data_IF_659323101885
#
_entry.id   IF_659323101885
#
_cell.length_a   1.000
_cell.length_b   1.000
_cell.length_c   1.000
_cell.angle_alpha   90.00
_cell.angle_beta   90.00
_cell.angle_gamma   90.00
#
_symmetry.space_group_name_H-M   'P 1'
#
loop_
_entity.id
_entity.type
_entity.pdbx_description
1 polymer ?
#
# COMPACT_ATOMS: atom_id res chain seq x y z
N UNK A 1 -3.13 -6.61 37.80
CA UNK A 1 -2.34 -6.21 36.40
C UNK A 1 -2.19 -7.18 35.51
N UNK A 2 -1.58 -8.41 36.03
CA UNK A 2 -1.44 -9.13 34.96
C UNK A 2 -2.83 -10.16 34.86
N UNK A 3 -4.23 -10.28 35.46
CA UNK A 3 -4.63 -10.74 34.93
C UNK A 3 -5.82 -9.92 34.26
N UNK A 4 -5.96 -8.34 34.58
CA UNK A 4 -6.53 -7.67 33.12
C UNK A 4 -6.00 -7.40 31.98
N UNK A 5 -4.49 -7.85 32.09
CA UNK A 5 -3.44 -8.10 30.45
C UNK A 5 -3.84 -9.10 29.76
N UNK A 6 -4.68 -9.99 30.55
CA UNK A 6 -5.14 -11.49 30.23
C UNK A 6 -5.99 -11.21 29.97
N UNK A 7 -7.23 -10.52 30.36
CA UNK A 7 -8.53 -10.36 29.70
C UNK A 7 -8.91 -9.25 28.43
N UNK A 8 -7.37 -8.58 28.77
CA UNK A 8 -7.62 -7.54 27.63
C UNK A 8 -7.03 -8.20 26.04
N UNK A 9 -6.77 -9.65 26.25
CA UNK A 9 -6.35 -10.38 25.18
C UNK A 9 -7.26 -11.41 24.49
N UNK A 10 -8.54 -11.46 25.17
CA UNK A 10 -9.82 -11.88 23.68
C UNK A 10 -9.04 -11.16 22.24
N UNK A 11 -8.17 -11.72 21.57
CA UNK A 11 -7.69 -11.61 20.68
C UNK A 11 -9.39 -12.13 19.25
N UNK A 12 -9.20 -10.75 18.47
CA UNK A 12 -10.25 -10.93 17.63
C UNK A 12 -9.77 -12.40 16.71
N UNK A 13 -10.64 -13.28 16.80
CA UNK A 13 -10.69 -14.53 15.78
C UNK A 13 -9.91 -14.52 14.29
N UNK A 14 -10.42 -13.35 13.76
CA UNK A 14 -9.66 -13.30 12.07
C UNK A 14 -9.02 -12.83 11.98
N UNK A 15 -8.34 -11.82 12.82
CA UNK A 15 -7.18 -10.86 12.43
C UNK A 15 -6.20 -11.34 12.21
N UNK A 16 -5.57 -12.43 12.20
CA UNK A 16 -4.67 -13.32 11.31
C UNK A 16 -4.94 -13.62 9.91
N UNK A 17 -5.91 -14.56 9.89
CA UNK A 17 -6.68 -14.68 8.75
C UNK A 17 -7.07 -13.26 7.96
N UNK A 18 -7.53 -12.23 8.37
CA UNK A 18 -7.38 -11.07 7.53
C UNK A 18 -5.60 -10.41 7.24
N UNK A 19 -4.92 -10.65 7.47
CA UNK A 19 -3.57 -10.41 7.17
C UNK A 19 -3.22 -11.04 5.96
N UNK A 20 -3.61 -12.16 5.94
CA UNK A 20 -2.96 -13.50 5.33
C UNK A 20 -3.61 -13.20 3.82
N UNK A 21 -5.41 -12.56 4.19
CA UNK A 21 -5.90 -12.60 3.05
C UNK A 21 -5.47 -11.22 2.36
N UNK A 22 -5.34 -10.26 2.93
CA UNK A 22 -5.04 -9.12 2.41
C UNK A 22 -3.57 -8.98 1.74
N UNK A 23 -2.78 -10.06 2.20
CA UNK A 23 -1.73 -10.49 0.84
C UNK A 23 -1.69 -11.13 -0.37
N UNK A 24 -2.69 -12.10 0.17
CA UNK A 24 -3.14 -12.50 -1.07
C UNK A 24 -4.14 -11.98 -2.22
N UNK A 25 -4.95 -11.17 -1.70
CA UNK A 25 -5.71 -10.01 -2.51
C UNK A 25 -4.42 -8.97 -3.60
N UNK A 26 -3.82 -8.47 -2.61
CA UNK A 26 -2.36 -7.81 -2.96
C UNK A 26 -1.60 -8.91 -3.91
N UNK A 27 -1.24 -9.66 -4.10
CA UNK A 27 -0.48 -10.11 -4.61
C UNK A 27 -1.53 -10.81 -6.21
N UNK A 28 -2.35 -11.01 -6.00
CA UNK A 28 -3.82 -11.31 -7.08
C UNK A 28 -3.73 -10.14 -7.63
N UNK A 29 -3.72 -8.84 -7.24
CA UNK A 29 -4.03 -7.76 -7.79
C UNK A 29 -2.94 -7.04 -8.50
N UNK A 30 -1.67 -7.30 -7.98
CA UNK A 30 -0.62 -7.10 -8.73
C UNK A 30 0.04 -7.81 -9.55
N UNK A 31 -0.55 -8.96 -10.02
CA UNK A 31 -0.24 -9.74 -11.08
C UNK A 31 -0.33 -9.07 -12.35
N UNK A 32 0.51 -9.59 -13.17
CA UNK A 32 0.30 -9.35 -14.68
C UNK A 32 -0.47 -10.55 -15.21
N UNK A 33 -1.58 -10.68 -15.51
CA UNK A 33 -2.29 -11.41 -15.81
C UNK A 33 -2.36 -11.35 -17.73
N UNK A 34 -2.19 -12.14 -18.86
CA UNK A 34 -2.17 -11.93 -19.79
C UNK A 34 -4.11 -11.81 -20.44
N UNK A 35 -4.74 -12.18 -19.77
CA UNK A 35 -6.21 -12.03 -19.50
C UNK A 35 -6.76 -10.53 -19.45
N UNK A 36 -6.06 -9.86 -19.11
CA UNK A 36 -6.12 -8.52 -18.59
C UNK A 36 -5.84 -8.04 -20.10
N UNK A 37 -4.93 -8.16 -21.00
CA UNK A 37 -3.79 -8.14 -22.50
C UNK A 37 -4.83 -8.07 -23.38
N UNK A 38 -5.63 -9.41 -22.96
CA UNK A 38 -6.33 -9.92 -24.20
C UNK A 38 -7.69 -10.71 -23.86
N UNK A 39 -8.54 -9.28 -23.36
CA UNK A 39 -10.16 -9.79 -22.20
C UNK A 39 -10.76 -10.39 -23.26
N UNK A 40 -10.76 -10.36 -25.56
CA UNK A 40 -11.15 -10.89 -26.40
C UNK A 40 -11.55 -12.46 -26.03
N UNK A 41 -10.58 -12.94 -25.72
CA UNK A 41 -10.11 -14.47 -25.74
C UNK A 41 -10.29 -14.62 -24.67
N UNK A 42 -12.11 -15.14 -24.28
CA UNK A 42 -12.33 -15.74 -22.57
C UNK A 42 -11.70 -16.71 -22.14
N UNK A 43 -11.42 -17.05 -23.26
CA UNK A 43 -10.61 -18.95 -22.84
C UNK A 43 -9.34 -18.72 -21.96
N UNK A 44 -8.40 -17.73 -22.02
CA UNK A 44 -7.71 -17.25 -21.01
C UNK A 44 -7.85 -17.19 -19.44
N UNK A 45 -9.38 -16.67 -19.43
CA UNK A 45 -10.04 -15.75 -17.96
C UNK A 45 -10.28 -17.60 -17.14
N UNK A 46 -10.49 -18.73 -18.01
CA UNK A 46 -10.70 -19.84 -17.70
C UNK A 46 -10.00 -20.87 -17.39
N UNK A 47 -8.64 -20.85 -18.15
CA UNK A 47 -7.51 -21.85 -18.35
C UNK A 47 -6.45 -21.47 -16.96
N UNK A 48 -6.46 -20.08 -16.72
CA UNK A 48 -5.41 -20.06 -15.68
C UNK A 48 -5.72 -20.18 -14.01
N UNK A 49 -6.53 -20.45 -13.59
CA UNK A 49 -7.47 -21.11 -12.28
C UNK A 49 -7.53 -19.83 -11.39
N UNK A 50 -7.52 -18.42 -11.99
CA UNK A 50 -7.30 -17.12 -11.57
C UNK A 50 -8.79 -17.00 -11.05
N UNK A 51 -9.51 -17.09 -11.40
CA UNK A 51 -11.15 -16.76 -11.43
C UNK A 51 -11.48 -17.57 -9.97
N UNK A 52 -10.92 -18.60 -9.89
CA UNK A 52 -11.70 -19.63 -9.17
C UNK A 52 -10.23 -19.21 -7.57
N UNK A 53 -9.29 -18.67 -7.77
CA UNK A 53 -8.62 -18.28 -6.79
C UNK A 53 -9.23 -16.65 -6.14
N UNK A 54 -9.84 -16.02 -7.10
CA UNK A 54 -10.50 -15.13 -6.47
C UNK A 54 -11.75 -15.24 -5.96
N UNK A 55 -12.41 -15.90 -6.68
CA UNK A 55 -13.74 -16.33 -5.52
C UNK A 55 -13.40 -16.46 -4.30
N UNK A 56 -12.72 -17.19 -4.46
CA UNK A 56 -12.21 -18.21 -2.78
C UNK A 56 -11.25 -17.05 -1.64
N UNK A 57 -10.59 -16.05 -3.09
CA UNK A 57 -10.17 -14.89 -1.62
C UNK A 57 -11.29 -14.22 -1.25
N UNK A 58 -12.04 -13.80 -1.80
CA UNK A 58 -13.42 -12.74 -1.76
C UNK A 58 -14.44 -13.41 -0.89
N UNK A 59 -14.81 -14.92 -1.37
CA UNK A 59 -15.83 -15.47 -0.48
C UNK A 59 -14.93 -15.35 1.01
N UNK A 60 -13.45 -15.51 1.88
CA UNK A 60 -12.93 -15.74 2.55
C UNK A 60 -13.00 -13.93 3.15
N UNK A 61 -12.62 -12.78 2.55
CA UNK A 61 -12.82 -11.87 2.76
C UNK A 61 -14.27 -11.17 3.28
N UNK A 62 -14.82 -11.54 2.78
CA UNK A 62 -16.31 -11.40 2.64
C UNK A 62 -16.71 -11.72 4.29
N UNK A 63 -16.67 -12.75 4.61
CA UNK A 63 -16.66 -13.79 5.61
C UNK A 63 -16.13 -12.87 6.94
N UNK A 64 -15.06 -12.45 6.63
CA UNK A 64 -14.39 -11.77 7.75
C UNK A 64 -14.91 -10.64 8.22
N UNK A 65 -14.82 -9.70 6.90
CA UNK A 65 -15.78 -8.43 7.36
C UNK A 65 -17.01 -8.56 7.53
N UNK A 66 -17.60 -9.68 7.33
CA UNK A 66 -19.15 -9.79 7.94
C UNK A 66 -19.30 -10.02 8.81
N UNK A 67 -18.04 -11.12 9.82
CA UNK A 67 -18.22 -10.58 10.77
C UNK A 67 -18.11 -9.69 12.30
N UNK A 68 -17.10 -9.46 11.45
CA UNK A 68 -16.80 -7.49 12.14
C UNK A 68 -18.15 -6.80 11.93
N UNK A 69 -19.15 -6.64 10.97
CA UNK A 69 -20.07 -5.93 10.73
C UNK A 69 -21.21 -6.16 11.54
N UNK A 70 -21.56 -7.61 11.93
CA UNK A 70 -22.24 -8.66 12.56
C UNK A 70 -21.75 -8.12 13.97
N UNK A 71 -20.55 -7.94 14.60
CA UNK A 71 -20.44 -7.76 15.75
C UNK A 71 -20.78 -6.46 16.65
N UNK A 72 -20.58 -4.91 15.32
CA UNK A 72 -20.87 -3.83 15.64
C UNK A 72 -22.36 -3.72 15.81
N UNK A 73 -23.58 -4.44 14.60
CA UNK A 73 -24.48 -4.93 14.94
C UNK A 73 -25.15 -5.02 16.21
N UNK A 74 -24.86 -6.39 16.18
CA UNK A 74 -24.77 -7.31 17.99
C UNK A 74 -24.38 -6.09 19.23
N UNK A 75 -23.48 -5.39 19.12
CA UNK A 75 -23.02 -4.23 20.41
C UNK A 75 -24.25 -3.14 20.27
N UNK A 76 -24.68 -2.68 18.94
CA UNK A 76 -25.26 -1.58 18.94
C UNK A 76 -26.64 -1.67 19.31
N UNK A 77 -27.52 -2.89 19.39
CA UNK A 77 -28.62 -3.62 19.71
C UNK A 77 -28.62 -3.58 20.81
N UNK A 78 -27.87 -4.56 21.41
CA UNK A 78 -27.16 -4.68 23.29
C UNK A 78 -27.57 -3.63 24.47
N UNK A 79 -27.01 -2.26 23.46
CA UNK A 79 -26.88 -0.52 24.10
C UNK A 79 -28.41 -0.13 24.06
N UNK A 80 -28.94 -0.32 23.14
CA UNK A 80 -30.17 0.35 23.17
C UNK A 80 -31.69 -0.35 23.84
N UNK A 81 -31.70 -1.17 24.40
CA UNK A 81 -32.65 -2.04 25.72
C UNK A 81 -32.20 -1.24 26.73
N UNK A 82 -33.55 -0.26 27.13
CA UNK A 82 -33.85 0.22 28.33
C UNK A 82 -33.81 -0.32 29.76
N UNK A 83 -32.64 -1.29 29.96
CA UNK A 83 -32.46 -1.43 31.83
C UNK A 83 -31.41 -0.57 32.30
N UNK A 84 -32.21 -0.01 33.33
CA UNK A 84 -31.20 1.28 34.47
C UNK A 84 -30.23 0.07 35.15
N UNK A 85 -29.39 1.11 34.54
CA UNK A 85 -28.09 0.68 35.40
C UNK A 85 -26.79 1.82 34.98
N UNK A 86 -27.16 2.76 36.27
CA UNK A 86 -25.90 3.88 36.28
C UNK A 86 -24.54 3.50 36.97
N UNK A 87 -23.91 2.66 35.24
CA UNK A 87 -22.84 2.19 35.91
C UNK A 87 -21.79 2.61 34.43
N UNK A 88 -21.15 3.11 34.87
CA UNK A 88 -19.68 3.53 34.57
C UNK A 88 -19.78 4.27 32.62
N UNK A 89 -19.55 5.61 32.18
CA UNK A 89 -19.88 5.62 30.56
C UNK A 89 -18.26 5.02 30.38
N UNK A 90 -18.42 3.88 29.58
CA UNK A 90 -17.60 3.31 29.19
C UNK A 90 -17.13 3.68 28.03
N UNK A 91 -15.53 4.34 28.06
CA UNK A 91 -15.22 5.13 27.14
C UNK A 91 -14.93 4.29 25.84
N UNK A 92 -16.07 3.91 25.15
CA UNK A 92 -16.28 3.39 23.94
C UNK A 92 -16.25 4.69 22.60
N UNK A 93 -14.99 4.91 22.47
CA UNK A 93 -14.84 6.02 21.44
C UNK A 93 -15.15 4.92 19.98
N UNK A 94 -16.02 5.53 19.04
CA UNK A 94 -17.13 5.22 18.36
C UNK A 94 -15.59 5.34 17.15
N UNK A 95 -15.62 3.70 16.91
CA UNK A 95 -15.13 3.62 15.64
C UNK A 95 -15.55 3.86 14.16
N UNK A 96 -15.02 3.80 12.85
CA UNK A 96 -14.90 3.97 11.59
C UNK A 96 -16.43 2.77 10.89
N UNK A 97 -16.61 1.88 11.74
CA UNK A 97 -17.84 1.13 11.57
C UNK A 97 -18.82 1.29 11.71
N UNK A 98 -18.88 1.68 13.13
CA UNK A 98 -20.33 2.45 14.01
C UNK A 98 -20.60 4.13 13.34
N UNK A 99 -19.68 4.76 12.59
CA UNK A 99 -19.98 5.81 11.77
C UNK A 99 -20.74 5.57 10.24
N UNK A 100 -19.90 4.32 10.11
CA UNK A 100 -20.67 3.55 8.72
C UNK A 100 -22.14 3.16 8.80
N UNK A 101 -22.20 2.90 9.97
CA UNK A 101 -23.55 1.99 9.98
C UNK A 101 -24.48 2.87 10.96
N UNK A 102 -24.67 4.04 11.37
CA UNK A 102 -24.66 5.61 11.71
C UNK A 102 -25.49 6.29 10.28
N UNK A 103 -24.21 5.87 9.47
CA UNK A 103 -24.81 6.61 7.98
C UNK A 103 -25.64 5.76 7.43
N UNK A 104 -25.23 4.74 7.42
CA UNK A 104 -26.33 3.85 6.81
C UNK A 104 -28.08 3.60 7.39
N UNK A 105 -28.19 4.12 8.61
CA UNK A 105 -29.42 4.15 9.28
C UNK A 105 -29.89 5.44 8.92
N UNK A 106 -29.41 6.39 8.32
CA UNK A 106 -29.86 7.54 8.11
C UNK A 106 -30.14 8.18 6.95
N UNK A 107 -32.26 8.38 7.39
CA UNK A 107 -32.86 8.69 5.85
C UNK A 107 -32.52 9.75 4.89
N UNK A 108 -30.99 10.20 5.22
CA UNK A 108 -30.87 11.75 4.55
C UNK A 108 -29.91 11.60 3.21
N UNK A 109 -29.72 10.64 2.82
CA UNK A 109 -28.65 10.48 1.64
C UNK A 109 -29.68 9.90 0.59
N UNK A 110 -29.55 10.35 -0.92
CA UNK A 110 -29.19 10.47 -1.75
C UNK A 110 -29.32 8.95 -2.72
N UNK A 111 -28.21 8.27 -2.08
CA UNK A 111 -28.22 6.59 -2.14
C UNK A 111 -28.11 6.09 -0.74
N UNK A 112 -28.63 4.90 -0.80
CA UNK A 112 -28.92 4.12 0.04
C UNK A 112 -27.78 3.34 0.69
N UNK A 113 -26.84 3.52 1.46
CA UNK A 113 -25.40 2.53 1.95
C UNK A 113 -26.01 0.91 2.26
N UNK A 114 -25.67 0.10 1.40
CA UNK A 114 -26.36 -1.53 1.86
C UNK A 114 -24.76 -1.90 2.59
N UNK A 115 -25.32 -3.24 3.65
CA UNK A 115 -24.17 -3.76 4.25
C UNK A 115 -22.93 -4.34 3.13
N UNK A 116 -22.84 -4.57 2.08
CA UNK A 116 -22.25 -4.70 0.55
C UNK A 116 -21.06 -3.69 0.32
N UNK A 117 -21.92 -2.40 0.53
CA UNK A 117 -20.91 -1.05 0.39
C UNK A 117 -20.14 -0.96 1.40
N UNK A 118 -20.30 -1.25 2.48
CA UNK A 118 -20.05 -1.32 4.14
C UNK A 118 -18.67 -2.10 4.48
N UNK A 119 -18.83 -3.59 3.68
CA UNK A 119 -17.98 -4.30 3.78
C UNK A 119 -17.06 -4.30 2.83
N UNK A 120 -17.16 -3.50 1.63
CA UNK A 120 -16.57 -3.32 0.38
C UNK A 120 -15.46 -2.35 0.76
N UNK A 121 -15.92 -0.99 1.06
CA UNK A 121 -15.15 -0.05 2.11
C UNK A 121 -14.60 -0.19 3.21
N UNK A 122 -15.06 -1.04 3.87
CA UNK A 122 -13.93 -1.62 4.95
C UNK A 122 -12.62 -2.49 3.98
N UNK A 123 -13.30 -3.63 3.33
CA UNK A 123 -11.77 -4.23 2.59
C UNK A 123 -10.94 -2.79 1.89
N UNK A 124 -11.38 -2.20 1.05
CA UNK A 124 -10.50 -0.91 0.41
C UNK A 124 -9.93 -0.43 1.57
N UNK A 125 -10.29 0.35 2.64
CA UNK A 125 -9.52 1.19 3.47
C UNK A 125 -8.58 0.29 4.15
N UNK A 126 -8.77 -0.61 4.56
CA UNK A 126 -7.55 -1.25 5.44
C UNK A 126 -6.44 -2.16 4.60
N UNK A 127 -6.99 -2.86 3.29
CA UNK A 127 -6.27 -3.18 2.07
C UNK A 127 -5.03 -2.12 1.99
N UNK A 128 -5.87 -0.70 1.52
CA UNK A 128 -4.90 0.72 0.95
C UNK A 128 -4.13 0.98 1.98
N UNK A 129 -4.57 1.44 3.10
CA UNK A 129 -3.95 1.69 4.22
C UNK A 129 -3.16 1.15 5.00
N UNK A 130 -3.13 -0.30 4.74
CA UNK A 130 -2.27 -0.97 5.69
C UNK A 130 -0.73 -1.03 4.51
N UNK A 131 -1.07 -1.54 3.54
CA UNK A 131 0.06 -2.07 2.26
C UNK A 131 1.15 -1.15 2.24
N UNK A 132 -0.04 0.17 1.54
CA UNK A 132 1.13 1.53 1.11
C UNK A 132 1.64 1.98 2.61
N UNK A 133 1.65 2.02 3.53
CA UNK A 133 1.66 2.79 4.89
C UNK A 133 3.23 2.26 5.02
N UNK A 134 3.10 0.91 5.44
CA UNK A 134 4.17 0.07 5.76
C UNK A 134 5.03 0.28 4.84
N UNK A 135 4.86 -0.11 3.38
CA UNK A 135 6.01 0.43 2.09
C UNK A 135 6.99 1.34 2.54
N UNK A 136 5.94 2.78 2.92
CA UNK A 136 6.39 4.11 2.86
C UNK A 136 7.57 4.05 4.03
N UNK A 137 7.21 3.56 5.22
CA UNK A 137 7.86 3.57 6.37
C UNK A 137 9.36 2.80 6.05
N UNK A 138 8.98 1.38 5.37
CA UNK A 138 10.42 0.63 4.55
C UNK A 138 10.68 1.46 3.89
N UNK A 139 10.78 2.26 3.36
CA UNK A 139 11.84 2.99 2.27
C UNK A 139 12.51 4.14 2.96
N UNK A 140 11.36 4.63 3.75
CA UNK A 140 12.37 5.76 4.45
C UNK A 140 13.10 5.62 5.46
N UNK A 141 12.93 4.06 6.16
CA UNK A 141 13.82 3.86 6.71
C UNK A 141 15.27 2.89 6.18
N UNK A 142 14.96 2.27 4.90
CA UNK A 142 15.83 2.08 4.17
C UNK A 142 17.03 3.49 3.37
N UNK A 143 16.32 4.43 3.15
CA UNK A 143 16.94 5.54 3.03
C UNK A 143 17.77 6.11 3.68
N UNK A 144 17.23 6.46 5.25
CA UNK A 144 17.62 6.75 6.27
C UNK A 144 19.25 5.83 6.92
N UNK A 145 18.99 4.64 6.46
CA UNK A 145 19.83 3.90 6.82
C UNK A 145 20.98 3.61 5.68
N UNK A 146 20.87 3.95 4.64
CA UNK A 146 21.85 4.04 3.31
C UNK A 146 22.01 5.62 3.67
N UNK A 147 21.79 6.61 4.08
CA UNK A 147 22.25 7.98 4.18
C UNK A 147 21.94 8.40 5.50
N UNK A 148 23.37 8.09 6.77
CA UNK A 148 23.72 8.20 8.17
C UNK A 148 23.48 9.64 8.53
N UNK A 149 23.63 10.57 7.20
CA UNK A 149 23.69 12.16 7.57
C UNK A 149 22.17 12.55 7.61
N UNK A 150 21.02 12.01 7.06
CA UNK A 150 19.85 12.31 7.21
C UNK A 150 18.94 11.06 8.21
N UNK A 151 19.49 10.36 8.74
CA UNK A 151 19.41 9.32 9.62
C UNK A 151 19.50 10.42 11.21
N UNK A 152 20.84 10.75 11.31
CA UNK A 152 21.00 11.34 12.29
C UNK A 152 20.30 13.05 12.64
N UNK A 153 19.92 13.19 11.78
CA UNK A 153 19.30 14.42 11.78
C UNK A 153 18.06 14.34 11.87
N UNK A 154 17.29 13.15 11.34
CA UNK A 154 16.11 13.15 11.51
C UNK A 154 15.50 12.38 13.14
N UNK A 155 16.67 11.82 13.48
CA UNK A 155 16.31 11.20 15.11
C UNK A 155 16.98 12.14 16.06
N UNK A 156 17.87 13.06 15.79
CA UNK A 156 18.01 14.66 16.83
C UNK A 156 16.96 15.49 16.72
N UNK A 157 16.35 15.45 15.46
CA UNK A 157 14.91 16.51 15.64
C UNK A 157 14.31 16.15 16.31
N UNK A 158 13.55 14.53 16.22
CA UNK A 158 12.51 13.85 17.29
C UNK A 158 13.01 13.54 18.35
N UNK A 159 14.08 13.22 18.61
CA UNK A 159 14.34 13.48 20.10
C UNK A 159 14.42 14.66 20.63
N UNK A 160 14.78 15.62 19.98
CA UNK A 160 14.37 17.26 20.74
C UNK A 160 13.30 17.65 20.70
N UNK A 161 12.31 17.35 19.53
CA UNK A 161 11.14 17.86 19.65
C UNK A 161 10.33 16.87 21.05
N UNK A 162 10.42 15.82 21.53
CA UNK A 162 9.99 14.87 22.51
C UNK A 162 10.37 14.65 23.92
N UNK A 163 11.52 15.87 23.89
CA UNK A 163 12.34 15.42 24.75
C UNK A 163 12.07 15.32 26.57
N UNK A 164 10.76 15.88 26.46
CA UNK A 164 10.02 16.34 27.69
C UNK A 164 9.02 15.25 27.77
N UNK A 165 8.59 14.58 26.48
CA UNK A 165 7.57 13.78 26.64
C UNK A 165 8.00 12.07 27.20
N UNK A 166 6.91 11.52 27.98
CA UNK A 166 7.23 10.18 28.30
C UNK A 166 7.44 9.19 27.09
N UNK A 167 6.53 9.59 25.87
CA UNK A 167 6.45 9.09 25.05
C UNK A 167 6.18 9.87 23.50
N UNK A 168 6.70 9.47 22.49
CA UNK A 168 5.43 10.26 21.11
C UNK A 168 4.31 10.21 20.93
N UNK A 169 3.74 11.13 20.79
CA UNK A 169 1.89 11.61 20.47
C UNK A 169 1.94 12.27 19.11
N UNK A 170 0.68 12.45 18.85
CA UNK A 170 0.07 13.31 17.45
C UNK A 170 0.20 14.96 18.08
N UNK A 171 0.70 14.69 19.48
CA UNK A 171 0.03 16.63 19.68
C UNK A 171 1.11 17.14 18.85
N UNK A 172 2.79 16.90 19.12
CA UNK A 172 3.99 17.80 18.53
C UNK A 172 3.89 17.22 16.98
N UNK A 173 3.56 16.03 16.48
CA UNK A 173 3.81 15.79 14.82
C UNK A 173 4.33 16.91 14.32
N UNK A 174 3.81 17.62 14.27
CA UNK A 174 3.81 19.18 12.89
C UNK A 174 4.90 19.87 13.10
N UNK A 175 5.92 19.55 14.53
CA UNK A 175 7.11 20.18 14.66
C UNK A 175 8.32 19.33 13.59
N UNK A 176 7.77 18.43 13.30
CA UNK A 176 9.12 17.53 12.88
C UNK A 176 9.28 17.95 11.35
N UNK A 177 9.22 18.75 11.29
CA UNK A 177 9.59 19.65 9.68
C UNK A 177 10.62 18.18 8.71
N UNK A 178 11.85 18.23 9.55
CA UNK A 178 13.06 17.49 8.77
C UNK A 178 12.45 15.87 8.50
N UNK A 179 12.28 15.61 9.31
CA UNK A 179 11.40 14.45 9.30
C UNK A 179 9.83 14.27 8.41
N UNK A 180 9.28 15.05 8.33
CA UNK A 180 8.36 14.98 7.00
C UNK A 180 8.52 15.38 5.43
N UNK A 181 10.34 16.01 5.80
CA UNK A 181 10.44 16.24 4.33
C UNK A 181 10.98 15.33 4.09
N UNK A 182 12.03 14.44 5.05
CA UNK A 182 12.25 12.74 4.17
C UNK A 182 11.70 12.15 4.24
N UNK A 183 10.11 11.91 4.75
CA UNK A 183 9.11 11.50 4.18
C UNK A 183 8.44 11.19 2.68
N UNK A 184 7.95 12.54 2.31
CA UNK A 184 8.05 13.33 1.32
C UNK A 184 9.13 13.27 -0.27
N UNK A 185 10.38 13.07 0.28
CA UNK A 185 11.45 12.53 -0.24
C UNK A 185 11.73 11.51 -0.67
N UNK A 186 10.81 10.96 0.48
CA UNK A 186 10.39 8.97 0.17
C UNK A 186 9.57 8.93 -1.07
N UNK A 187 8.43 9.54 -0.61
CA UNK A 187 7.52 10.25 -1.39
C UNK A 187 7.83 9.63 -3.19
N UNK A 188 8.53 10.77 -3.26
CA UNK A 188 9.00 11.24 -4.94
C UNK A 188 9.87 10.24 -5.32
N UNK A 189 11.30 9.39 -4.63
CA UNK A 189 11.47 8.57 -5.39
C UNK A 189 10.64 7.16 -5.22
N UNK A 190 10.40 6.91 -3.97
CA UNK A 190 9.60 5.35 -3.57
C UNK A 190 8.35 5.72 -3.49
N UNK A 191 7.50 6.01 -4.48
CA UNK A 191 5.63 5.68 -4.45
C UNK A 191 5.43 4.79 -4.24
N UNK A 192 4.56 4.08 -3.00
CA UNK A 192 4.37 2.94 -2.99
C UNK A 192 3.56 2.11 -4.57
N UNK A 193 2.63 3.23 -4.87
CA UNK A 193 1.96 3.06 -6.02
C UNK A 193 2.12 4.00 -7.49
N UNK A 194 3.63 3.04 -8.32
CA UNK A 194 4.75 4.01 -9.13
C UNK A 194 3.61 4.27 -10.56
N UNK A 195 2.69 3.47 -10.84
CA UNK A 195 1.81 4.02 -11.78
C UNK A 195 0.55 4.77 -11.66
N UNK A 196 0.42 4.92 -10.22
CA UNK A 196 -1.14 5.00 -9.69
C UNK A 196 -2.12 4.33 -9.93
N UNK A 197 -3.20 4.51 -9.52
CA UNK A 197 -4.87 3.28 -9.99
C UNK A 197 -4.84 3.65 -11.43
N UNK A 198 -5.07 2.50 -12.35
CA UNK A 198 -5.09 3.16 -13.61
C UNK A 198 -6.58 3.65 -13.68
N UNK A 199 -6.96 4.68 -14.99
CA UNK A 199 -7.93 5.57 -15.08
C UNK A 199 -8.58 4.75 -16.19
N UNK A 200 -9.84 5.04 -16.48
CA UNK A 200 -10.25 4.69 -17.68
C UNK A 200 -11.28 6.00 -17.91
N UNK A 201 -10.71 6.28 -19.67
CA UNK A 201 -11.70 7.41 -20.29
C UNK A 201 -13.08 7.13 -20.26
N UNK A 202 -13.49 7.68 -19.73
CA UNK A 202 -15.35 8.14 -19.62
C UNK A 202 -16.01 8.70 -21.49
N UNK A 203 -15.24 9.23 -21.84
CA UNK A 203 -15.81 9.80 -23.20
C UNK A 203 -14.11 10.08 -23.85
N UNK A 204 -14.26 9.61 -25.87
CA UNK A 204 -13.51 10.65 -26.08
C UNK A 204 -12.86 11.91 -25.81
N UNK A 205 -11.75 11.59 -26.08
CA UNK A 205 -11.51 13.54 -25.69
C UNK A 205 -9.78 13.31 -26.65
N UNK A 206 -9.44 14.62 -26.54
CA UNK A 206 -7.72 14.74 -27.04
C UNK A 206 -7.45 15.43 -25.81
N UNK A 207 -5.70 14.96 -25.66
CA UNK A 207 -4.70 15.35 -25.02
C UNK A 207 -3.31 15.31 -25.74
N UNK A 208 -2.79 16.46 -25.83
CA UNK A 208 -1.62 17.14 -26.26
C UNK A 208 -1.84 16.82 -27.87
N UNK A 209 -2.84 16.82 -28.29
CA UNK A 209 -2.99 16.50 -30.09
C UNK A 209 -3.26 14.96 -30.46
N UNK A 210 -3.27 13.84 -29.82
CA UNK A 210 -3.51 12.76 -29.41
C UNK A 210 -5.11 12.46 -29.19
N UNK A 211 -5.61 12.00 -29.94
CA UNK A 211 -7.13 11.08 -29.97
C UNK A 211 -7.18 10.16 -29.03
N UNK A 212 -7.86 10.16 -27.77
CA UNK A 212 -7.94 9.35 -26.14
C UNK A 212 -9.29 8.79 -27.00
N UNK A 213 -9.36 7.59 -27.21
CA UNK A 213 -10.99 7.07 -26.99
C UNK A 213 -11.56 6.95 -25.95
N UNK A 214 -12.60 6.31 -26.13
CA UNK A 214 -13.44 5.90 -24.67
C UNK A 214 -13.50 4.21 -24.00
N UNK A 215 -13.42 4.64 -22.99
CA UNK A 215 -12.88 3.49 -22.11
C UNK A 215 -11.11 3.04 -22.51
N UNK A 216 -10.83 4.30 -23.36
CA UNK A 216 -8.97 3.76 -23.17
C UNK A 216 -8.51 3.74 -21.27
N UNK A 217 -7.49 2.60 -21.00
CA UNK A 217 -7.09 2.53 -19.84
C UNK A 217 -5.50 3.94 -19.83
N UNK A 218 -5.75 4.44 -18.64
CA UNK A 218 -4.63 5.34 -18.75
C UNK A 218 -3.69 5.01 -17.28
N UNK A 219 -2.46 4.77 -17.42
CA UNK A 219 -1.68 4.94 -16.14
C UNK A 219 -0.81 5.86 -16.62
N UNK A 220 -0.58 7.06 -15.32
CA UNK A 220 -0.10 7.68 -15.02
C UNK A 220 1.53 7.78 -14.03
N UNK A 221 2.78 7.61 -14.64
CA UNK A 221 3.65 7.34 -14.20
C UNK A 221 4.10 8.03 -13.11
N UNK A 222 4.08 8.09 -11.80
CA UNK A 222 4.23 8.88 -10.48
C UNK A 222 5.37 8.53 -10.04
N UNK A 223 6.34 7.63 -10.79
CA UNK A 223 7.53 7.31 -10.17
C UNK A 223 8.70 8.30 -11.35
N UNK A 224 8.17 8.40 -12.33
CA UNK A 224 9.27 8.70 -13.43
C UNK A 224 8.93 10.21 -13.39
N UNK A 225 7.78 10.82 -13.22
CA UNK A 225 7.87 12.14 -12.45
C UNK A 225 8.52 12.97 -11.68
N UNK A 226 8.70 11.99 -10.72
CA UNK A 226 9.23 12.04 -9.28
C UNK A 226 10.82 12.34 -9.63
N UNK A 227 11.24 11.61 -10.74
CA UNK A 227 12.82 11.61 -11.19
C UNK A 227 12.94 12.23 -12.26
N UNK A 228 12.18 13.43 -12.94
CA UNK A 228 11.69 14.07 -13.87
C UNK A 228 13.58 15.49 -13.99
N UNK A 229 14.44 14.96 -13.71
CA UNK A 229 15.64 16.04 -14.00
C UNK A 229 15.29 17.60 -14.55
N UNK A 230 13.99 17.66 -15.24
CA UNK A 230 13.42 19.10 -16.14
C UNK A 230 12.74 19.58 -14.36
N UNK A 231 12.25 18.60 -13.52
CA UNK A 231 11.47 19.35 -12.51
C UNK A 231 12.09 18.92 -11.08
N UNK A 232 13.28 18.40 -11.64
CA UNK A 232 14.24 18.09 -9.79
C UNK A 232 15.59 17.74 -10.21
N UNK A 233 16.05 18.85 -9.39
CA UNK A 233 17.69 18.96 -9.62
C UNK A 233 18.18 17.94 -8.59
N UNK A 234 19.46 17.08 -9.23
CA UNK A 234 19.85 15.72 -8.61
C UNK A 234 18.64 14.84 -8.72
N UNK A 235 17.77 14.66 -9.26
CA UNK A 235 16.51 13.63 -9.06
C UNK A 235 17.07 12.58 -8.77
N UNK A 236 18.11 11.91 -8.93
CA UNK A 236 17.91 10.71 -8.67
C UNK A 236 18.47 10.58 -6.92
N UNK A 237 19.07 11.34 -6.33
CA UNK A 237 19.53 11.62 -5.01
C UNK A 237 18.53 11.83 -4.28
N UNK A 238 18.71 11.17 -3.39
CA UNK A 238 17.53 11.13 -1.79
C UNK A 238 18.36 12.70 -1.04
N UNK A 239 18.11 13.57 -1.27
CA UNK A 239 17.58 14.90 -0.86
C UNK A 239 16.91 15.71 -0.15
N UNK A 240 16.01 15.13 1.12
CA UNK A 240 14.88 16.16 2.12
C UNK A 240 14.94 17.41 1.62
N UNK A 241 16.35 18.33 1.98
CA UNK A 241 16.54 19.46 2.13
C UNK A 241 15.54 20.01 1.30
N UNK A 242 15.48 19.50 0.12
CA UNK A 242 14.83 20.31 -1.45
C UNK A 242 12.94 20.35 -0.47
N UNK A 243 12.82 20.37 0.46
CA UNK A 243 11.12 20.27 0.85
C UNK A 243 11.65 20.57 1.95
N UNK A 244 12.31 21.27 2.44
CA UNK A 244 12.71 22.33 3.38
C UNK A 244 12.19 23.85 2.98
N UNK A 245 12.17 24.62 3.75
CA UNK A 245 11.19 26.42 3.80
C UNK A 245 12.45 27.28 3.31
N UNK A 246 13.12 27.11 2.69
CA UNK A 246 14.45 28.41 2.35
C UNK A 246 14.15 29.25 1.12
N UNK A 247 13.61 28.27 0.00
CA UNK A 247 13.57 28.37 -1.32
C UNK A 247 12.95 29.15 -2.13
N UNK A 248 11.42 28.94 -1.01
CA UNK A 248 10.54 29.27 -1.87
C UNK A 248 9.53 28.75 -2.48
N UNK A 249 10.14 27.13 -2.85
CA UNK A 249 9.28 26.29 -3.68
C UNK A 249 8.55 25.15 -3.34
N UNK A 250 6.93 26.11 -2.81
CA UNK A 250 6.03 25.24 -2.25
C UNK A 250 5.50 24.01 -2.76
N UNK A 251 5.92 23.05 -2.86
CA UNK A 251 5.31 22.01 -3.74
C UNK A 251 4.83 21.44 -2.78
N UNK A 252 3.36 20.61 -2.73
CA UNK A 252 2.72 20.18 -2.19
C UNK A 252 2.49 18.93 -2.97
N UNK A 253 2.01 17.54 -2.18
CA UNK A 253 1.38 16.32 -2.43
C UNK A 253 -0.19 16.35 -2.30
N UNK A 254 -1.02 17.32 -2.56
CA UNK A 254 -2.57 17.48 -2.66
C UNK A 254 -2.77 17.27 -3.98
N UNK A 255 -2.26 17.27 -4.95
CA UNK A 255 -2.67 17.33 -6.20
C UNK A 255 -2.63 18.18 -7.37
N UNK A 256 -2.50 19.53 -6.84
CA UNK A 256 -2.00 20.46 -7.18
C UNK A 256 -0.50 21.01 -8.00
N UNK A 257 0.15 20.43 -7.44
CA UNK A 257 1.49 20.67 -7.90
C UNK A 257 1.77 19.26 -8.58
N UNK A 258 1.77 19.01 -10.02
CA UNK A 258 2.08 17.73 -10.62
C UNK A 258 3.72 17.04 -10.74
N UNK A 259 4.24 17.99 -10.60
CA UNK A 259 5.83 17.19 -10.34
C UNK A 259 5.93 16.32 -8.99
N UNK A 260 4.64 15.97 -8.35
CA UNK A 260 4.96 15.66 -7.25
C UNK A 260 3.28 15.20 -6.83
N UNK A 261 2.91 14.16 -7.31
CA UNK A 261 1.53 13.72 -7.03
C UNK A 261 1.38 12.14 -6.58
N UNK A 262 2.65 11.86 -5.33
CA UNK A 262 2.57 10.36 -4.80
C UNK A 262 0.99 9.77 -4.69
N UNK A 263 -0.08 10.61 -4.62
CA UNK A 263 -1.52 10.44 -4.09
C UNK A 263 -2.39 10.63 -5.14
N UNK A 264 -1.66 10.68 -6.13
CA UNK A 264 -2.31 11.29 -7.47
C UNK A 264 -3.06 12.47 -7.48
N UNK A 265 -3.90 13.03 -8.15
CA UNK A 265 -4.68 14.11 -8.53
C UNK A 265 -6.20 13.67 -8.85
N UNK A 266 -7.01 15.30 -8.59
CA UNK A 266 -8.30 15.33 -8.60
C UNK A 266 -9.09 14.44 -8.63
N UNK A 267 -10.31 13.91 -9.18
CA UNK A 267 -11.44 13.20 -8.92
C UNK A 267 -11.49 11.80 -8.08
N UNK A 268 -10.25 11.64 -8.23
CA UNK A 268 -9.70 9.92 -7.77
C UNK A 268 -8.30 10.26 -7.15
N UNK A 269 -7.87 11.52 -6.23
CA UNK A 269 -6.78 11.21 -5.64
C UNK A 269 -7.41 10.74 -4.29
N UNK A 270 -6.00 9.95 -3.92
CA UNK A 270 -6.44 9.34 -2.42
C UNK A 270 -7.43 9.74 -1.03
N UNK A 271 -8.10 9.32 -1.28
CA UNK A 271 -8.71 9.83 0.12
C UNK A 271 -8.34 9.78 1.34
N UNK A 272 -7.26 8.35 2.02
CA UNK A 272 -6.43 8.38 3.37
C UNK A 272 -4.99 9.15 2.99
N UNK A 273 -5.59 10.08 2.54
CA UNK A 273 -4.00 11.09 2.45
C UNK A 273 -3.89 11.70 4.03
N UNK A 274 -4.73 11.80 5.12
CA UNK A 274 -3.90 12.82 5.52
C UNK A 274 -3.92 11.60 6.74
N UNK A 275 -4.46 10.57 6.78
CA UNK A 275 -4.50 9.44 7.30
C UNK A 275 -3.07 8.74 7.41
N UNK A 276 -2.47 8.11 6.29
CA UNK A 276 -1.48 7.57 5.70
C UNK A 276 -0.46 8.68 6.29
N UNK A 277 -0.28 9.94 5.53
CA UNK A 277 1.03 10.84 6.69
C UNK A 277 1.15 10.88 7.78
N UNK A 278 -0.55 10.68 8.77
CA UNK A 278 -0.06 10.89 10.23
C UNK A 278 0.31 9.86 10.77
N UNK A 279 -0.14 8.20 10.36
CA UNK A 279 0.27 6.77 10.47
C UNK A 279 1.89 6.53 10.62
N UNK A 280 2.36 7.06 9.17
CA UNK A 280 3.80 7.25 8.82
C UNK A 280 4.75 7.99 9.73
N UNK A 281 4.66 9.59 9.91
CA UNK A 281 4.93 10.48 10.85
C UNK A 281 4.95 10.09 12.21
N UNK A 282 4.12 9.65 12.41
CA UNK A 282 3.88 9.06 13.84
C UNK A 282 5.00 7.80 13.94
N UNK A 283 4.88 6.95 13.48
CA UNK A 283 5.56 5.46 13.03
C UNK A 283 6.86 5.99 13.27
N UNK A 284 7.66 6.59 12.25
CA UNK A 284 8.75 6.92 12.22
C UNK A 284 9.53 7.47 13.05
N UNK A 285 8.81 8.62 13.87
CA UNK A 285 9.29 9.55 14.83
C UNK A 285 9.45 8.00 16.25
N UNK A 286 8.68 7.53 16.37
CA UNK A 286 8.61 6.25 17.76
C UNK A 286 9.68 5.54 17.14
N UNK A 287 10.35 5.14 15.83
CA UNK A 287 11.07 4.55 15.86
C UNK A 287 12.15 5.42 16.01
N UNK A 288 12.88 6.16 15.20
CA UNK A 288 13.67 6.99 15.78
C UNK A 288 13.95 7.56 17.22
N UNK A 289 12.50 8.01 17.84
CA UNK A 289 12.74 7.80 19.35
C UNK A 289 13.70 7.38 20.49
N UNK A 290 12.90 5.84 19.92
CA UNK A 290 13.13 4.72 21.18
C UNK A 290 14.34 3.74 20.87
N UNK A 291 14.78 4.18 19.44
CA UNK A 291 15.69 3.14 19.00
C UNK A 291 17.27 3.71 17.94
N UNK A 292 18.52 3.61 18.12
CA UNK A 292 19.31 3.42 17.30
C UNK A 292 19.05 2.61 16.34
N UNK A 293 19.54 2.85 15.16
CA UNK A 293 19.59 1.94 14.07
C UNK A 293 20.96 1.83 13.03
N UNK A 294 21.18 0.57 13.43
CA UNK A 294 22.24 0.82 12.05
C UNK A 294 22.07 -0.90 11.52
N UNK A 295 22.96 -0.73 9.86
CA UNK A 295 22.84 -2.35 9.04
C UNK A 295 23.26 -3.19 9.89
N UNK A 296 22.85 -4.69 9.32
CA UNK A 296 23.31 -5.40 10.26
C UNK A 296 24.62 -6.55 9.53
N UNK A 297 24.91 -7.21 10.52
CA UNK A 297 26.36 -7.62 9.64
C UNK A 297 27.50 -6.60 9.50
N UNK A 298 27.69 -5.84 9.80
CA UNK A 298 28.88 -4.85 9.50
C UNK A 298 28.87 -4.03 7.97
N UNK A 299 27.58 -4.33 7.49
CA UNK A 299 26.77 -3.62 6.25
C UNK A 299 27.17 -2.61 6.38
N UNK A 300 27.62 -1.78 4.99
CA UNK A 300 28.18 -0.65 4.64
C UNK A 300 27.33 0.04 4.29
N UNK A 301 26.19 2.11 4.41
CA UNK A 301 25.26 2.29 3.59
C UNK A 301 25.33 1.64 2.08
N UNK A 302 26.34 1.60 1.62
CA UNK A 302 26.72 1.39 -0.14
C UNK A 302 26.18 0.04 -0.81
N UNK A 303 26.48 -0.72 0.36
CA UNK A 303 25.93 -2.17 0.09
C UNK A 303 24.36 -2.77 -0.08
N UNK A 304 23.87 -1.27 0.65
CA UNK A 304 21.91 -1.52 0.39
C UNK A 304 21.40 -1.68 -0.99
N UNK A 305 21.09 -2.71 -1.26
CA UNK A 305 20.06 -3.12 -2.03
C UNK A 305 18.62 -1.79 -2.33
N UNK A 306 18.92 -1.78 -3.27
CA UNK A 306 17.67 -0.36 -3.70
C UNK A 306 17.05 -0.43 -4.93
N UNK A 307 17.18 -1.35 -5.58
CA UNK A 307 16.23 -1.74 -6.23
C UNK A 307 14.97 -2.04 -6.03
N UNK A 308 13.78 -1.18 -6.65
CA UNK A 308 12.79 -2.00 -6.90
C UNK A 308 12.32 -2.53 -7.78
N UNK A 309 11.41 -3.51 -7.52
CA UNK A 309 10.75 -4.46 -8.36
C UNK A 309 9.42 -4.11 -8.78
N UNK A 310 9.36 -3.77 -9.81
CA UNK A 310 8.00 -3.23 -11.15
C UNK A 310 7.09 -2.91 -11.34
N UNK A 311 7.23 -4.36 -10.67
CA UNK A 311 5.46 -5.55 -10.77
C UNK A 311 5.07 -6.03 -9.51
N UNK A 312 5.64 -5.50 -8.27
CA UNK A 312 5.36 -6.29 -7.09
C UNK A 312 5.45 -4.63 -5.87
N UNK A 313 4.54 -4.64 -4.92
CA UNK A 313 4.36 -3.59 -4.22
C UNK A 313 5.98 -4.09 -3.17
N UNK A 314 6.88 -4.79 -3.75
CA UNK A 314 7.54 -6.07 -2.50
C UNK A 314 9.48 -5.62 -3.03
N UNK A 315 9.87 -5.27 -1.96
CA UNK A 315 11.29 -4.75 -2.28
C UNK A 315 11.97 -6.40 -2.22
N UNK A 316 13.17 -6.39 -3.11
CA UNK A 316 14.03 -7.35 -3.38
C UNK A 316 15.08 -7.63 -1.87
N UNK A 317 15.15 -6.85 -1.34
CA UNK A 317 16.30 -6.56 -0.33
C UNK A 317 15.80 -6.75 1.32
N UNK A 318 14.84 -7.04 1.75
CA UNK A 318 14.87 -7.72 2.93
C UNK A 318 14.71 -8.64 2.98
N UNK A 319 15.02 -9.97 2.10
CA UNK A 319 15.16 -11.27 2.17
C UNK A 319 16.38 -11.32 2.97
N UNK A 320 17.24 -10.88 3.16
CA UNK A 320 19.06 -10.72 3.60
C UNK A 320 19.21 -10.25 4.84
N UNK A 321 18.00 -9.48 5.50
CA UNK A 321 18.00 -8.89 6.49
C UNK A 321 16.49 -9.19 7.26
N UNK A 322 15.96 -10.42 7.02
CA UNK A 322 14.70 -10.69 7.25
C UNK A 322 14.24 -11.01 8.78
N UNK A 323 15.39 -11.21 9.56
CA UNK A 323 15.54 -12.01 10.66
C UNK A 323 15.99 -11.28 12.20
N UNK A 324 15.32 -10.07 11.91
CA UNK A 324 15.69 -8.65 13.07
C UNK A 324 15.44 -7.31 12.79
N UNK A 325 15.10 -6.79 11.18
CA UNK A 325 14.44 -5.07 11.44
C UNK A 325 12.76 -5.96 11.69
N UNK A 326 12.32 -6.88 10.78
CA UNK A 326 10.88 -7.11 11.04
C UNK A 326 10.95 -7.74 12.30
N UNK A 327 11.30 -8.80 13.16
CA UNK A 327 11.26 -8.86 14.19
C UNK A 327 11.57 -7.27 15.58
N UNK A 328 11.88 -6.69 14.82
CA UNK A 328 12.26 -5.49 15.60
C UNK A 328 11.07 -3.88 15.22
N UNK A 329 10.68 -4.22 13.92
CA UNK A 329 9.55 -3.32 14.16
C UNK A 329 7.79 -4.28 14.50
N UNK A 330 7.99 -5.58 13.92
CA UNK A 330 6.88 -6.16 15.10
C UNK A 330 7.00 -6.29 16.63
N UNK A 331 8.25 -6.03 17.02
CA UNK A 331 8.00 -6.00 18.47
C UNK A 331 8.10 -4.45 18.93
N UNK A 332 8.26 -3.54 18.09
CA UNK A 332 7.33 -2.38 18.37
C UNK A 332 6.05 -1.81 17.97
N UNK A 333 5.89 -2.41 17.15
CA UNK A 333 4.11 -2.44 17.05
C UNK A 333 3.23 -2.91 17.84
N UNK A 334 4.31 -3.60 18.59
CA UNK A 334 3.57 -4.45 20.01
C UNK A 334 3.90 -3.80 21.45
N UNK A 335 4.58 -2.53 20.72
CA UNK A 335 4.83 -1.63 22.39
C UNK A 335 3.93 -0.57 22.18
N UNK A 336 3.44 0.06 20.85
CA UNK A 336 3.00 1.34 21.41
C UNK A 336 1.18 1.13 20.82
N UNK A 337 0.55 0.29 21.43
CA UNK A 337 -0.83 0.45 21.41
C UNK A 337 -1.20 0.07 20.17
N UNK A 338 -0.90 0.16 18.98
CA UNK A 338 -1.80 -0.19 17.64
C UNK A 338 -1.22 -1.55 17.00
N UNK A 339 -1.26 -2.55 17.43
CA UNK A 339 -1.12 -4.17 17.20
C UNK A 339 -1.15 -4.88 18.27
N UNK A 340 -2.00 -4.83 18.94
CA UNK A 340 -3.36 -6.32 19.18
C UNK A 340 -2.67 -7.35 19.12
N UNK A 341 -2.26 -7.91 18.23
CA UNK A 341 -1.91 -9.22 17.64
C UNK A 341 -1.22 -9.83 16.42
N UNK A 342 -0.83 -10.84 17.00
CA UNK A 342 0.50 -11.42 16.29
C UNK A 342 1.72 -11.62 17.32
N UNK A 343 1.78 -13.20 17.84
CA UNK A 343 3.19 -13.48 18.74
C UNK A 343 2.89 -14.72 17.32
N UNK A 344 3.94 -15.16 16.74
CA UNK A 344 4.26 -16.24 15.86
C UNK A 344 5.19 -17.46 16.39
N UNK A 345 5.18 -18.69 16.42
CA UNK A 345 5.72 -19.63 16.81
C UNK A 345 6.86 -19.88 15.52
N UNK A 346 7.97 -20.77 16.25
CA UNK A 346 9.24 -20.83 15.57
C UNK A 346 9.18 -21.38 14.22
N UNK A 347 8.16 -22.48 13.81
CA UNK A 347 7.99 -24.05 12.67
C UNK A 347 7.83 -23.25 11.57
N UNK A 348 7.21 -21.78 11.52
CA UNK A 348 7.01 -21.73 9.74
C UNK A 348 8.41 -21.60 8.71
N UNK A 349 9.46 -21.43 9.38
CA UNK A 349 10.71 -21.20 8.75
C UNK A 349 11.51 -22.48 7.87
N UNK A 350 10.94 -23.12 8.05
CA UNK A 350 11.44 -25.00 7.65
C UNK A 350 10.64 -25.25 6.20
N UNK A 351 9.37 -24.80 5.95
CA UNK A 351 8.38 -25.31 5.57
C UNK A 351 8.83 -24.17 4.14
N UNK A 352 8.81 -23.09 4.15
CA UNK A 352 9.38 -22.16 3.21
C UNK A 352 10.22 -22.45 2.12
N UNK A 353 11.22 -23.30 2.32
CA UNK A 353 12.51 -23.57 1.71
C UNK A 353 12.36 -24.67 0.62
N UNK A 354 11.47 -25.29 0.56
CA UNK A 354 11.20 -26.56 -0.38
C UNK A 354 10.73 -25.99 -1.74
N UNK A 355 9.11 -25.03 -1.92
CA UNK A 355 8.68 -24.68 -2.56
C UNK A 355 9.19 -23.23 -3.61
N UNK A 356 10.44 -22.99 -3.05
CA UNK A 356 10.58 -21.96 -4.14
C UNK A 356 11.44 -22.06 -4.93
N UNK A 357 12.49 -23.48 -5.27
CA UNK A 357 13.00 -24.23 -6.59
C UNK A 357 12.14 -24.35 -7.44
N UNK A 358 10.63 -24.54 -7.25
CA UNK A 358 9.66 -25.08 -8.59
C UNK A 358 9.75 -23.64 -9.33
N UNK A 359 9.57 -22.56 -8.64
CA UNK A 359 8.49 -21.65 -9.14
C UNK A 359 9.60 -20.95 -10.38
N UNK A 360 10.94 -21.08 -9.96
CA UNK A 360 12.17 -20.60 -10.63
C UNK A 360 11.88 -21.23 -11.92
N UNK A 361 12.02 -22.77 -12.00
CA UNK A 361 12.08 -23.40 -13.41
C UNK A 361 10.50 -23.38 -13.79
N UNK A 362 9.29 -22.89 -13.68
CA UNK A 362 8.37 -22.75 -14.30
C UNK A 362 8.35 -21.23 -14.66
N UNK A 363 8.87 -20.22 -14.29
CA UNK A 363 8.99 -19.02 -14.79
C UNK A 363 10.14 -18.84 -16.56
N UNK A 364 10.73 -19.93 -15.72
CA UNK A 364 11.58 -20.05 -17.45
C UNK A 364 11.05 -20.76 -18.44
N UNK A 365 10.41 -21.61 -18.09
CA UNK A 365 9.58 -22.27 -18.87
C UNK A 365 8.43 -21.68 -19.30
N UNK A 366 8.04 -21.19 -19.01
CA UNK A 366 7.08 -20.11 -19.71
C UNK A 366 7.31 -19.07 -20.37
N UNK A 367 8.94 -18.05 -20.05
CA UNK A 367 9.11 -17.67 -21.15
C UNK A 367 9.72 -17.73 -22.46
N UNK A 368 10.16 -19.13 -22.29
CA UNK A 368 10.40 -19.70 -23.34
C UNK A 368 9.23 -20.15 -24.38
N UNK A 369 8.37 -20.67 -23.44
CA UNK A 369 7.14 -20.87 -24.42
C UNK A 369 6.28 -19.74 -24.61
N UNK A 370 6.51 -18.27 -24.85
CA UNK A 370 5.85 -17.12 -24.98
C UNK A 370 6.52 -17.01 -25.95
N UNK A 371 8.53 -16.48 -25.79
CA UNK A 371 9.10 -16.48 -27.08
C UNK A 371 8.78 -17.39 -28.64
N UNK A 372 8.44 -18.47 -28.46
CA UNK A 372 8.01 -19.40 -29.47
C UNK A 372 6.72 -19.49 -30.02
N UNK A 373 6.04 -18.60 -29.05
CA UNK A 373 4.29 -18.24 -29.75
C UNK A 373 4.57 -16.97 -30.16
N UNK A 374 5.72 -15.62 -29.72
CA UNK A 374 5.42 -14.63 -30.69
C UNK A 374 6.16 -14.93 -32.70
N UNK A 375 7.25 -15.86 -32.20
CA UNK A 375 7.52 -16.87 -33.81
C UNK A 375 6.70 -17.36 -34.31
N UNK A 376 5.68 -17.71 -33.70
CA UNK A 376 4.44 -18.64 -34.37
C UNK A 376 3.72 -17.50 -35.16
N UNK A 377 3.71 -16.39 -34.77
CA UNK A 377 2.36 -15.35 -34.70
C UNK A 377 3.04 -14.43 -35.80
N UNK A 378 4.51 -14.18 -35.20
CA UNK A 378 4.94 -13.51 -36.55
C UNK A 378 5.62 -14.22 -37.87
N UNK A 379 5.30 -15.50 -37.93
CA UNK A 379 5.52 -15.84 -39.32
C UNK A 379 3.95 -16.44 -39.78
N UNK A 380 3.06 -15.99 -39.27
CA UNK A 380 1.54 -16.23 -39.96
C UNK A 380 1.18 -15.34 -40.31
N UNK A 381 2.04 -14.01 -40.22
CA UNK A 381 1.32 -12.19 -40.95
C UNK A 381 2.71 -12.12 -42.53
N UNK A 382 3.06 -13.27 -42.33
CA UNK A 382 3.83 -12.61 -43.87
C UNK A 382 3.33 -12.95 -45.21
N UNK A 383 2.54 -13.75 -44.90
CA UNK A 383 1.72 -13.90 -46.44
C UNK A 383 0.45 -13.60 -46.77
N UNK A 384 0.76 -12.24 -47.14
CA UNK A 384 -0.24 -11.63 -48.16
C UNK A 384 0.56 -10.24 -49.16
N UNK A 385 0.04 -11.12 -50.24
CA UNK A 385 0.48 -10.87 -51.64
C UNK A 385 0.08 -8.79 -52.04
N UNK A 386 0.99 -8.71 -52.67
CA UNK A 386 0.95 -7.20 -53.30
C UNK A 386 -0.58 -6.57 -54.08
N UNK A 387 -1.29 -5.75 -53.77
CA UNK A 387 -2.81 -5.32 -54.46
C UNK A 387 -1.65 -4.87 -56.34
N UNK A 388 -2.35 -5.50 -57.43
CA UNK A 388 -2.34 -4.82 -58.67
C UNK A 388 -3.20 -3.64 -58.67
N UNK A 389 -3.00 -2.75 -58.98
CA UNK A 389 -2.95 -1.28 -59.61
C UNK A 389 -3.96 -2.07 -61.09
N UNK A 390 -5.12 -1.89 -60.98
CA UNK A 390 -5.92 -1.99 -62.61
C UNK A 390 -6.24 -0.35 -62.67
N UNK A 391 -5.69 0.02 -63.99
CA UNK A 391 -5.91 1.45 -64.71
C UNK A 391 -6.99 0.90 -65.59
N UNK A 392 -7.96 2.03 -65.98
CA UNK A 392 -8.95 2.09 -67.23
C UNK A 392 -10.37 2.48 -66.55
N UNK A 393 -10.71 3.00 -67.24
CA UNK A 393 -12.42 3.01 -67.40
C UNK A 393 -12.84 4.44 -67.57
#
# INVERSE_FOLDING_TARGET
>A
MVSQVEQRLEKSRDQEAYIEISKQISKLAGGFYVSDMYPSIKMLQWIGGLRHKLEKVHEEADRIVGNILSDHKEKKITKSEPYNHEEEADDHQEDFVDILLKIQDSDQHDFPLTDSNIKAVLMDIFTAGSETSSTLVEWAMSEMLKNPRVMKEAQSEVRRVFHKMPNVDETQIHELKYLSAVIRETLRLHPPVPLLLPRESSRSCVIDGYDIPIKAKVLVNAWAIGRDPMHWFEAEKFWPERFLHDDGLHIDYKGTDFEFIPFGAGRRICPGMTFAMIVVELTLAQLLFHFDWKLPNDMKPEDLDMTEIFISLWKKTLKQAENSAVESLLLYMENLNMIKVLDLDRSIVDEYKVENDDLREVNIFLCQRIEELEDIVANEFHDEDPVEDNDDG
#
